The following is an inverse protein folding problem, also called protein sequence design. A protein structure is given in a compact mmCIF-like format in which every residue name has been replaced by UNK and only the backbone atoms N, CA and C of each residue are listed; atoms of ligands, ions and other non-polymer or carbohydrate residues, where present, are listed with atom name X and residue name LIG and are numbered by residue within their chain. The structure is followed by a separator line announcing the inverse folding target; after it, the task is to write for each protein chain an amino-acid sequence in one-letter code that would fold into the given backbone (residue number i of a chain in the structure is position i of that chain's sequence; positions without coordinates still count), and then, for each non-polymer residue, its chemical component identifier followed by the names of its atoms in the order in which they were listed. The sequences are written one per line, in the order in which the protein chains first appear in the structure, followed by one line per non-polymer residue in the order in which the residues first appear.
data_IF_877994369260
#
_entry.id   IF_877994369260
#
_cell.length_a   1.000
_cell.length_b   1.000
_cell.length_c   1.000
_cell.angle_alpha   90.00
_cell.angle_beta   90.00
_cell.angle_gamma   90.00
#
_symmetry.space_group_name_H-M   'P 1'
#
loop_
_entity.id
_entity.type
_entity.pdbx_description
1 polymer ?
#
# COMPACT_ATOMS: atom_id res chain seq x y z
N UNK A 1 -15.32 -23.69 -3.18
CA UNK A 1 -13.87 -23.43 -2.66
C UNK A 1 -13.22 -23.52 -3.46
N UNK A 2 -12.52 -22.64 -4.20
CA UNK A 2 -12.16 -23.07 -5.41
C UNK A 2 -10.70 -23.21 -6.15
N UNK A 3 -10.24 -24.05 -7.05
CA UNK A 3 -9.11 -25.02 -7.05
C UNK A 3 -8.09 -23.62 -7.42
N UNK A 4 -8.25 -23.01 -7.86
CA UNK A 4 -7.49 -21.62 -8.35
C UNK A 4 -6.94 -21.04 -6.97
N UNK A 5 -7.79 -21.32 -5.89
CA UNK A 5 -6.80 -20.65 -4.76
C UNK A 5 -5.84 -21.75 -4.08
N UNK A 6 -5.94 -23.08 -3.98
CA UNK A 6 -5.06 -23.86 -4.01
C UNK A 6 -3.96 -23.85 -4.88
N UNK A 7 -4.02 -23.64 -6.21
CA UNK A 7 -3.03 -23.51 -6.94
C UNK A 7 -1.78 -22.07 -6.81
N UNK A 8 -2.92 -21.42 -6.67
CA UNK A 8 -2.28 -19.67 -5.99
C UNK A 8 -1.48 -20.10 -4.85
N UNK A 9 -2.26 -20.68 -3.86
CA UNK A 9 -1.16 -20.80 -2.47
C UNK A 9 -0.01 -21.56 -2.77
N UNK A 10 0.03 -23.06 -3.25
CA UNK A 10 1.30 -23.62 -3.60
C UNK A 10 2.34 -22.90 -4.35
N UNK A 11 1.63 -22.08 -5.46
CA UNK A 11 2.72 -21.23 -6.37
C UNK A 11 3.25 -20.34 -4.93
N UNK A 12 2.79 -19.56 -4.38
CA UNK A 12 3.33 -18.89 -2.95
C UNK A 12 3.94 -19.20 -2.17
N UNK A 13 3.82 -20.01 -1.99
CA UNK A 13 4.49 -20.68 -1.00
C UNK A 13 5.81 -21.04 -1.01
N UNK A 14 5.98 -21.84 -2.23
CA UNK A 14 7.32 -21.69 -2.69
C UNK A 14 8.24 -20.36 -3.12
N UNK A 15 7.59 -19.52 -3.04
CA UNK A 15 8.23 -18.11 -4.29
C UNK A 15 8.50 -17.08 -2.85
N UNK A 16 7.59 -16.72 -1.81
CA UNK A 16 7.52 -16.25 -1.08
C UNK A 16 8.39 -16.19 0.15
N UNK A 17 9.25 -16.99 0.35
CA UNK A 17 10.56 -17.11 0.91
C UNK A 17 11.95 -16.80 -0.17
N UNK A 18 11.91 -16.73 -1.42
CA UNK A 18 13.17 -16.64 -2.13
C UNK A 18 13.09 -14.91 -2.48
N UNK A 19 11.55 -14.71 -2.55
CA UNK A 19 11.24 -13.13 -2.29
C UNK A 19 11.48 -12.69 -1.00
N UNK A 20 11.52 -13.04 -0.07
CA UNK A 20 11.65 -12.54 1.28
C UNK A 20 13.48 -12.54 1.47
N UNK A 21 14.15 -13.50 0.85
CA UNK A 21 15.34 -13.17 1.55
C UNK A 21 16.31 -12.30 -0.29
N UNK A 22 15.01 -11.87 -1.27
CA UNK A 22 15.98 -11.13 -2.23
C UNK A 22 16.43 -10.17 -1.42
N UNK A 23 17.66 -8.59 -1.37
CA UNK A 23 18.14 -7.88 -1.39
C UNK A 23 16.97 -6.51 -1.24
N UNK A 24 16.39 -6.58 -1.85
CA UNK A 24 15.47 -5.80 -2.49
C UNK A 24 13.91 -5.54 -1.78
N UNK A 25 14.17 -6.14 -0.66
CA UNK A 25 13.23 -6.83 0.58
C UNK A 25 13.30 -6.69 1.44
N UNK A 26 15.00 -5.49 1.93
CA UNK A 26 15.39 -5.49 2.84
C UNK A 26 15.06 -4.50 4.17
N UNK A 27 14.21 -3.72 3.40
CA UNK A 27 13.37 -2.46 3.85
C UNK A 27 11.82 -2.55 4.66
N UNK A 28 11.19 -3.91 3.88
CA UNK A 28 9.84 -4.25 4.43
C UNK A 28 10.48 -5.14 5.48
N UNK A 29 11.44 -6.01 5.63
CA UNK A 29 11.85 -6.97 6.63
C UNK A 29 11.88 -6.09 8.03
N UNK A 30 12.83 -5.29 7.69
CA UNK A 30 13.34 -4.19 8.92
C UNK A 30 11.57 -3.48 9.83
N UNK A 31 10.96 -2.98 8.70
CA UNK A 31 9.33 -2.93 9.36
C UNK A 31 9.08 -3.57 10.04
N UNK A 32 8.70 -5.13 8.85
CA UNK A 32 7.61 -5.93 10.07
C UNK A 32 8.40 -6.42 11.19
N UNK A 33 9.79 -6.61 11.05
CA UNK A 33 10.58 -6.96 12.35
C UNK A 33 9.67 -6.14 13.73
N UNK A 34 10.28 -4.73 13.29
CA UNK A 34 9.75 -3.22 14.22
C UNK A 34 8.93 -4.10 14.86
N UNK A 35 7.51 -3.77 13.35
CA UNK A 35 6.29 -4.40 14.40
C UNK A 35 5.98 -5.50 15.12
N UNK A 36 6.20 -6.68 14.79
CA UNK A 36 6.62 -7.52 15.24
C UNK A 36 7.12 -7.43 16.96
N UNK A 37 8.26 -7.11 17.09
CA UNK A 37 9.05 -6.63 18.20
C UNK A 37 8.07 -5.69 19.40
N UNK A 38 7.89 -4.72 18.86
CA UNK A 38 6.74 -3.65 19.77
C UNK A 38 5.47 -4.41 19.97
N UNK A 39 4.75 -5.42 19.32
CA UNK A 39 3.61 -6.22 19.71
C UNK A 39 3.90 -7.23 20.86
N UNK A 40 3.02 -7.27 22.19
CA UNK A 40 2.68 -8.20 22.58
C UNK A 40 2.04 -9.38 22.22
N UNK A 41 2.81 -10.47 22.80
CA UNK A 41 1.88 -11.53 22.47
C UNK A 41 0.31 -11.36 22.22
N UNK A 42 0.22 -11.99 21.51
CA UNK A 42 -1.61 -11.92 20.75
C UNK A 42 -2.03 -10.22 20.41
N UNK A 43 -0.64 -9.39 20.75
CA UNK A 43 -0.73 -8.07 20.09
C UNK A 43 -1.31 -8.05 18.87
N UNK A 44 -2.63 -6.85 18.44
CA UNK A 44 -2.85 -6.80 16.97
C UNK A 44 -2.31 -5.57 15.99
N UNK A 45 -1.99 -5.84 15.04
CA UNK A 45 -1.83 -4.34 13.51
C UNK A 45 -3.19 -4.52 13.29
N UNK A 46 -3.43 -3.20 12.81
CA UNK A 46 -4.37 -3.17 12.46
C UNK A 46 -3.69 -1.80 11.48
N UNK A 47 -3.84 -1.54 10.08
CA UNK A 47 -2.98 -1.02 8.93
C UNK A 47 -4.32 -0.49 7.48
N UNK A 48 -4.68 0.77 7.86
CA UNK A 48 -5.03 1.48 6.87
C UNK A 48 -4.25 1.79 5.92
N UNK A 49 -4.15 1.96 4.27
CA UNK A 49 -3.30 2.39 3.80
C UNK A 49 -4.03 3.02 2.37
N UNK A 50 -3.35 3.62 1.84
CA UNK A 50 -3.47 3.92 0.00
C UNK A 50 -3.13 2.59 -0.59
N UNK A 51 -3.79 2.29 -1.77
CA UNK A 51 -3.29 1.07 -2.49
C UNK A 51 -2.11 1.20 -3.19
N UNK A 52 -1.19 0.51 -3.60
CA UNK A 52 -0.11 0.68 -4.48
C UNK A 52 -0.78 0.65 -5.59
N UNK A 53 -1.52 0.51 -5.89
CA UNK A 53 -2.27 0.29 -7.37
C UNK A 53 -2.24 1.91 -7.64
N UNK A 54 -3.02 2.71 -6.51
CA UNK A 54 -3.18 3.95 -6.92
C UNK A 54 -2.10 4.83 -6.36
N UNK A 55 -1.36 4.64 -6.11
CA UNK A 55 0.33 5.11 -6.05
C UNK A 55 0.94 5.04 -7.31
N UNK A 56 0.65 3.93 -8.37
CA UNK A 56 1.11 3.93 -9.72
C UNK A 56 0.30 4.61 -10.69
N UNK A 57 -1.02 5.53 -10.21
CA UNK A 57 -1.98 5.93 -11.28
C UNK A 57 -1.06 7.54 -10.97
N UNK A 58 -0.94 8.46 -12.24
CA UNK A 58 -0.72 9.85 -12.47
C UNK A 58 -2.17 10.47 -12.04
N UNK A 59 -1.68 11.28 -11.00
CA UNK A 59 -3.26 12.13 -11.16
C UNK A 59 -3.22 13.55 -11.57
N UNK A 60 -1.97 13.76 -12.62
CA UNK A 60 -1.88 14.96 -13.34
C UNK A 60 -3.02 14.88 -14.89
N UNK A 61 -3.41 13.08 -15.39
CA UNK A 61 -4.16 13.49 -16.03
C UNK A 61 -5.82 12.80 -15.62
N UNK A 62 -6.21 13.69 -15.86
CA UNK A 62 -7.74 13.87 -15.28
C UNK A 62 -8.95 13.52 -16.16
N UNK A 63 -8.18 12.97 -17.42
CA UNK A 63 -9.19 12.76 -18.28
C UNK A 63 -9.14 11.12 -18.64
N UNK A 64 -7.89 10.30 -17.81
CA UNK A 64 -7.86 8.67 -17.94
C UNK A 64 -7.45 8.23 -16.49
N UNK A 65 -7.26 7.21 -16.21
CA UNK A 65 -6.61 6.99 -14.95
C UNK A 65 -5.09 6.16 -15.90
N UNK A 66 -4.38 7.13 -15.69
CA UNK A 66 -2.90 6.56 -16.27
C UNK A 66 -1.71 6.24 -15.34
N UNK A 67 -1.72 4.89 -15.64
CA UNK A 67 -0.07 3.81 -15.31
C UNK A 67 0.93 4.76 -15.24
N UNK A 68 1.54 5.07 -14.55
CA UNK A 68 3.01 5.68 -14.71
C UNK A 68 4.07 5.27 -13.86
N UNK A 69 3.72 5.52 -12.44
CA UNK A 69 4.78 5.16 -11.28
C UNK A 69 4.90 3.83 -11.06
N UNK A 70 6.40 3.38 -10.56
CA UNK A 70 6.53 1.96 -10.83
C UNK A 70 4.88 1.04 -9.18
N UNK A 71 4.93 0.16 -9.77
CA UNK A 71 4.04 -0.36 -8.92
C UNK A 71 4.82 -1.29 -7.90
N UNK A 72 5.89 -2.08 -8.07
CA UNK A 72 6.73 -2.72 -7.29
C UNK A 72 7.53 -1.73 -7.25
N UNK A 73 8.33 -2.43 -6.06
CA UNK A 73 9.64 -1.33 -5.44
C UNK A 73 10.62 -1.54 -6.79
N UNK A 74 11.65 -0.32 -6.51
CA UNK A 74 12.82 -0.37 -7.33
C UNK A 74 13.92 0.04 -6.67
N UNK A 75 14.63 -0.22 -6.86
CA UNK A 75 16.45 0.26 -5.77
C UNK A 75 16.33 1.62 -5.76
N UNK A 76 15.97 2.38 -6.79
CA UNK A 76 15.96 4.05 -7.04
C UNK A 76 14.43 4.80 -6.72
N UNK A 77 14.63 5.15 -5.67
CA UNK A 77 13.19 5.71 -5.46
C UNK A 77 12.26 6.60 -6.69
N UNK A 78 11.19 7.03 -6.27
CA UNK A 78 10.05 8.20 -7.24
C UNK A 78 10.92 9.40 -6.38
N UNK A 79 11.02 10.00 -7.60
CA UNK A 79 11.58 11.64 -6.24
C UNK A 79 10.83 12.44 -6.83
N UNK A 80 10.18 13.07 -5.55
CA UNK A 80 9.46 14.37 -5.94
C UNK A 80 9.89 15.39 -5.78
N UNK A 81 9.90 16.87 -6.67
CA UNK A 81 9.62 17.96 -5.58
C UNK A 81 8.47 19.05 -5.37
N UNK A 82 8.07 18.45 -4.30
CA UNK A 82 7.03 19.56 -4.06
C UNK A 82 7.26 19.90 -2.52
N UNK A 83 6.96 21.75 -2.49
CA UNK A 83 7.17 22.62 -1.47
C UNK A 83 6.43 22.51 -0.53
N UNK A 84 5.53 21.85 -0.81
CA UNK A 84 4.00 21.70 0.34
C UNK A 84 4.20 20.10 0.88
N UNK A 85 3.31 20.06 2.37
CA UNK A 85 3.18 18.76 3.33
C UNK A 85 1.79 18.21 2.93
N UNK A 86 1.45 17.33 3.45
CA UNK A 86 -0.24 16.78 4.35
C UNK A 86 -0.70 17.46 4.55
N UNK A 87 0.27 18.29 5.63
CA UNK A 87 -0.78 19.62 6.84
C UNK A 87 -1.08 20.69 5.71
N UNK A 88 -1.68 21.44 5.88
CA UNK A 88 -2.13 22.64 5.43
C UNK A 88 -1.46 23.91 6.56
N UNK A 89 -0.24 24.23 6.45
CA UNK A 89 0.69 25.27 6.32
C UNK A 89 1.04 26.19 5.74
N UNK A 90 0.95 27.75 5.81
CA UNK A 90 1.65 28.41 5.16
C UNK A 90 3.42 28.77 5.64
N UNK A 91 3.80 27.80 6.26
CA UNK A 91 5.32 27.73 6.42
C UNK A 91 5.83 26.51 5.21
N UNK A 92 6.88 27.59 3.97
CA UNK A 92 7.08 26.82 3.07
C UNK A 92 8.43 25.30 3.55
N UNK A 93 8.89 24.79 2.87
CA UNK A 93 9.82 23.60 3.62
C UNK A 93 10.85 24.29 2.66
N UNK A 94 11.61 23.83 3.40
CA UNK A 94 13.39 24.04 2.98
C UNK A 94 13.54 22.96 1.82
N UNK A 95 13.00 21.52 2.53
CA UNK A 95 13.63 20.64 1.69
C UNK A 95 12.61 20.15 1.15
N UNK A 96 12.33 20.73 -0.14
CA UNK A 96 11.49 20.12 -0.78
C UNK A 96 11.22 18.64 -2.10
N UNK A 97 12.61 17.74 -1.85
CA UNK A 97 12.88 16.71 -2.57
C UNK A 97 12.58 16.03 -1.25
N UNK A 98 11.34 14.49 -1.65
CA UNK A 98 10.86 13.41 -1.48
C UNK A 98 10.99 12.50 -1.93
N UNK A 99 11.69 11.20 -1.26
CA UNK A 99 12.35 10.17 -1.88
C UNK A 99 11.11 8.95 -1.71
N UNK A 100 9.98 8.47 -2.49
CA UNK A 100 9.55 7.53 -1.89
C UNK A 100 9.76 6.43 -3.02
N UNK A 101 9.18 5.04 -1.99
CA UNK A 101 9.03 3.74 -2.54
C UNK A 101 8.30 3.27 -2.27
N UNK A 102 7.16 2.50 -3.72
CA UNK A 102 6.16 1.98 -3.59
C UNK A 102 6.23 0.58 -3.24
N UNK A 103 5.21 0.32 -2.12
CA UNK A 103 5.32 -1.29 -1.54
C UNK A 103 3.99 -1.77 -1.79
N UNK A 104 4.41 -3.43 -2.91
CA UNK A 104 3.08 -3.75 -3.28
C UNK A 104 2.63 -4.78 -2.07
N UNK A 105 1.31 -5.01 -2.42
CA UNK A 105 0.53 -5.91 -1.10
C UNK A 105 1.06 -7.38 -0.56
N UNK A 106 2.11 -7.98 -1.75
CA UNK A 106 2.73 -8.99 -1.84
C UNK A 106 4.22 -8.79 -1.02
N UNK A 107 4.50 -7.72 -1.09
CA UNK A 107 5.59 -7.46 0.14
C UNK A 107 5.34 -7.29 1.72
N UNK A 108 4.14 -6.46 1.57
CA UNK A 108 3.60 -6.06 2.86
C UNK A 108 3.13 -7.11 3.40
N UNK A 109 2.18 -7.95 2.78
CA UNK A 109 2.05 -9.57 3.45
C UNK A 109 2.99 -10.38 3.48
N UNK A 110 4.11 -10.50 2.74
CA UNK A 110 5.09 -11.32 3.30
C UNK A 110 5.99 -11.37 3.99
N UNK A 111 6.53 -9.89 3.96
CA UNK A 111 7.39 -9.50 5.14
C UNK A 111 6.47 -9.61 7.05
N UNK A 112 5.44 -9.51 7.01
CA UNK A 112 4.29 -9.86 7.87
C UNK A 112 4.50 -11.25 8.55
N UNK A 113 4.39 -11.98 7.56
CA UNK A 113 4.20 -13.21 7.44
C UNK A 113 5.57 -14.04 8.17
N UNK A 114 6.86 -13.57 7.55
CA UNK A 114 8.09 -14.00 7.42
C UNK A 114 8.47 -13.68 8.99
N UNK A 115 7.80 -12.55 9.56
CA UNK A 115 7.86 -12.09 11.32
C UNK A 115 6.97 -12.73 11.88
N UNK A 116 6.40 -13.75 11.74
CA UNK A 116 5.44 -14.36 12.41
C UNK A 116 4.12 -13.55 12.77
N UNK A 117 4.12 -12.78 12.24
CA UNK A 117 2.35 -12.32 12.54
C UNK A 117 1.14 -13.18 11.40
N UNK A 118 0.49 -13.65 12.25
CA UNK A 118 -0.57 -14.23 11.48
C UNK A 118 -1.99 -13.19 10.75
N UNK A 119 -2.12 -13.13 9.34
CA UNK A 119 -2.92 -12.24 9.14
C UNK A 119 -4.19 -12.76 9.33
N UNK A 120 -5.62 -11.68 9.67
CA UNK A 120 -6.32 -12.07 10.28
C UNK A 120 -7.61 -11.28 9.36
N UNK A 121 -6.78 -10.51 8.23
CA UNK A 121 -7.91 -10.05 7.23
C UNK A 121 -7.13 -9.47 6.49
N UNK A 122 -7.42 -9.02 5.17
CA UNK A 122 -7.27 -8.02 3.93
C UNK A 122 -8.28 -8.11 3.08
N UNK A 123 -8.47 -6.24 3.11
CA UNK A 123 -9.69 -6.21 2.53
C UNK A 123 -9.38 -4.80 1.75
N UNK A 124 -9.11 -5.09 0.28
CA UNK A 124 -9.50 -3.85 -0.78
C UNK A 124 -10.76 -2.83 -0.78
N UNK A 125 -10.24 -1.65 -0.94
CA UNK A 125 -11.34 -0.85 -0.77
C UNK A 125 -11.55 0.20 -1.85
N UNK A 126 -12.98 0.32 -2.46
CA UNK A 126 -13.10 1.41 -3.29
C UNK A 126 -12.74 2.72 -3.14
N UNK A 127 -12.53 3.43 -2.18
CA UNK A 127 -12.75 4.40 -0.96
C UNK A 127 -11.34 4.55 -0.37
N UNK A 128 -11.20 6.06 0.08
CA UNK A 128 -9.82 6.56 0.34
C UNK A 128 -10.52 7.97 1.34
N UNK A 129 -10.07 8.27 2.32
CA UNK A 129 -10.15 9.48 3.09
C UNK A 129 -9.44 10.80 2.48
N UNK A 130 -9.42 11.03 1.21
CA UNK A 130 -8.95 12.42 0.73
C UNK A 130 -8.75 12.50 -0.59
N UNK A 131 -8.60 13.32 -1.85
CA UNK A 131 -9.40 13.43 -2.62
C UNK A 131 -7.76 13.28 -3.77
N UNK A 132 -7.51 11.65 -3.90
CA UNK A 132 -6.48 11.39 -4.38
C UNK A 132 -6.33 11.14 -6.00
N UNK A 133 -7.24 11.49 -6.86
CA UNK A 133 -7.37 11.65 -7.89
C UNK A 133 -8.13 13.00 -8.60
N UNK A 134 -7.73 14.41 -8.54
CA UNK A 134 -8.30 15.72 -8.43
C UNK A 134 -9.23 15.46 -9.91
N UNK A 135 -10.69 16.12 -9.56
CA UNK A 135 -11.47 16.39 -10.78
C UNK A 135 -12.21 14.56 -11.13
N UNK A 136 -11.55 13.27 -10.52
CA UNK A 136 -12.05 12.06 -11.17
C UNK A 136 -13.13 11.45 -9.94
N UNK A 137 -12.53 11.86 -8.71
CA UNK A 137 -13.55 11.49 -7.68
C UNK A 137 -14.45 12.39 -7.07
N UNK A 138 -15.48 11.41 -6.15
CA UNK A 138 -16.74 12.36 -5.78
C UNK A 138 -16.52 11.82 -4.12
N UNK A 139 -16.78 12.80 -2.31
CA UNK A 139 -16.65 12.50 -1.80
C UNK A 139 -17.62 12.00 -1.45
N UNK A 140 -18.38 10.54 -0.78
CA UNK A 140 -19.32 10.21 -0.23
C UNK A 140 -20.06 10.81 0.92
N UNK A 141 -21.57 10.27 1.33
CA UNK A 141 -21.60 10.79 2.78
C UNK A 141 -21.21 10.52 3.75
N UNK A 142 -20.42 9.11 3.77
CA UNK A 142 -19.24 8.72 4.77
C UNK A 142 -17.80 9.49 4.89
N UNK A 143 -17.74 10.88 4.18
CA UNK A 143 -16.72 11.60 4.01
C UNK A 143 -15.45 10.73 3.19
N UNK A 144 -15.91 9.82 2.58
CA UNK A 144 -14.67 9.00 2.01
C UNK A 144 -14.54 9.63 0.40
N UNK A 145 -13.57 9.39 -0.68
CA UNK A 145 -13.75 9.60 -1.76
C UNK A 145 -13.46 8.50 -2.91
N UNK A 146 -14.47 8.27 -3.93
CA UNK A 146 -14.62 7.34 -4.68
C UNK A 146 -14.59 7.58 -6.28
N UNK A 147 -13.97 6.89 -6.91
CA UNK A 147 -14.11 7.24 -8.26
C UNK A 147 -15.10 7.62 -8.94
N UNK A 148 -15.52 8.82 -9.71
CA UNK A 148 -16.55 9.05 -9.95
C UNK A 148 -17.40 8.24 -11.22
N UNK A 149 -16.45 7.67 -12.07
CA UNK A 149 -16.26 7.02 -13.31
C UNK A 149 -16.03 5.37 -12.79
N UNK A 150 -16.88 4.64 -12.87
CA UNK A 150 -16.31 3.02 -12.77
C UNK A 150 -16.14 2.89 -11.47
N UNK A 151 -16.12 2.87 -10.50
CA UNK A 151 -15.23 2.72 -9.08
C UNK A 151 -15.13 1.34 -8.93
N UNK A 152 -15.64 0.15 -9.94
CA UNK A 152 -14.83 -0.63 -9.75
C UNK A 152 -13.20 -1.23 -10.13
N UNK A 153 -13.00 0.05 -11.08
CA UNK A 153 -11.86 -0.27 -11.74
C UNK A 153 -10.42 0.16 -10.77
N UNK A 154 -10.68 0.71 -10.12
CA UNK A 154 -9.30 1.11 -9.10
C UNK A 154 -9.56 0.71 -7.74
N UNK A 155 -8.47 -0.22 -7.35
CA UNK A 155 -8.56 -0.53 -5.66
C UNK A 155 -7.90 1.03 -5.15
N UNK A 156 -8.21 1.49 -4.28
CA UNK A 156 -7.87 2.99 -3.50
C UNK A 156 -7.04 3.04 -2.01
N UNK A 157 -7.66 1.88 -1.24
CA UNK A 157 -7.17 1.86 0.20
C UNK A 157 -7.40 0.35 0.26
N UNK A 158 -6.33 -0.22 1.24
CA UNK A 158 -6.49 -0.95 2.15
C UNK A 158 -6.68 -1.53 3.12
N UNK A 159 -7.51 -2.56 3.71
CA UNK A 159 -6.98 -2.60 5.49
C UNK A 159 -6.79 -4.33 5.66
N UNK A 160 -5.68 -4.33 6.41
CA UNK A 160 -5.15 -5.17 6.58
C UNK A 160 -4.81 -5.82 8.32
N UNK A 161 -5.40 -7.07 8.96
CA UNK A 161 -5.05 -7.23 10.15
C UNK A 161 -4.42 -8.03 10.66
N UNK A 162 -3.46 -8.20 11.45
CA UNK A 162 -2.86 -9.31 11.58
C UNK A 162 -2.48 -9.46 13.22
N UNK A 163 -2.20 -10.61 13.80
CA UNK A 163 -1.95 -10.74 15.16
C UNK A 163 -0.34 -11.36 15.40
N UNK A 164 0.50 -11.04 16.78
CA UNK A 164 1.41 -11.62 16.40
C UNK A 164 0.69 -12.83 17.52
N UNK A 165 1.93 -14.17 16.81
CA UNK A 165 1.29 -15.80 17.51
C UNK A 165 1.57 -15.72 19.00
#
# INVERSE_FOLDING_TARGET
MDRSLQLNRASWDERAPLHAASKDYEGELLWARTVAALLKPRGRLFLRDGHPMLMAVNEDHQDRLQLEYPYFEHEAPTVWHNDQTYVETEQRLAHTETHEWNHGLGEVVTALLAHGLQLTALVEHQSIPWEALPGQMVKGSDGEYRLREQPARLPLSYTLVAIKA
#
